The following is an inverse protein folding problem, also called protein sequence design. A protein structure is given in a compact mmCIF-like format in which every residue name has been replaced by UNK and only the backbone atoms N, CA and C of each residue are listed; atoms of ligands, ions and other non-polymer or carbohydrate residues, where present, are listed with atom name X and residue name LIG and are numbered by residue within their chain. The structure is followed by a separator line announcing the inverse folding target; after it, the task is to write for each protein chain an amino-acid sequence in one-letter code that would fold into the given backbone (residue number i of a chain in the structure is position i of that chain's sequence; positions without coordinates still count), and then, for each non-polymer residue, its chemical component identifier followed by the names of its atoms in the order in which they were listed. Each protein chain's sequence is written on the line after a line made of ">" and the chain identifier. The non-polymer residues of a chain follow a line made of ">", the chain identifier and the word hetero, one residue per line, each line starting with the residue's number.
data_IF_916632256780
#
_entry.id   IF_916632256780
#
_cell.length_a   1.000
_cell.length_b   1.000
_cell.length_c   1.000
_cell.angle_alpha   90.00
_cell.angle_beta   90.00
_cell.angle_gamma   90.00
#
_symmetry.space_group_name_H-M   'P 1'
#
loop_
_entity.id
_entity.type
_entity.pdbx_description
1 polymer ?
#
# COMPACT_ATOMS: atom_id res chain seq x y z
N UNK A 1 -0.34 18.10 -1.22
CA UNK A 1 -0.66 17.72 0.20
C UNK A 1 -1.70 16.41 -0.42
N UNK A 2 -1.50 15.42 0.37
CA UNK A 2 -2.37 14.02 0.24
C UNK A 2 -3.42 14.46 1.18
N UNK A 3 -4.12 13.56 0.71
CA UNK A 3 -5.35 13.15 2.01
C UNK A 3 -4.49 12.57 3.31
N UNK A 4 -5.27 12.74 4.84
CA UNK A 4 -4.47 12.17 5.75
C UNK A 4 -4.41 10.62 5.50
N UNK A 5 -3.74 9.65 5.91
CA UNK A 5 -4.49 8.24 6.03
C UNK A 5 -5.43 7.89 6.78
N UNK A 6 -5.42 7.97 7.97
CA UNK A 6 -6.55 7.41 8.16
C UNK A 6 -7.98 8.12 8.08
N UNK A 7 -7.97 9.37 6.80
CA UNK A 7 -9.40 9.64 6.50
C UNK A 7 -9.46 8.46 5.16
N UNK A 8 -8.65 8.33 4.69
CA UNK A 8 -8.81 7.02 3.50
C UNK A 8 -8.97 5.64 4.35
N UNK A 9 -8.50 5.48 4.82
CA UNK A 9 -9.06 3.77 5.85
C UNK A 9 -10.02 3.64 6.34
N UNK A 10 -10.60 5.28 6.70
CA UNK A 10 -11.82 5.68 7.18
C UNK A 10 -13.13 5.44 6.00
N UNK A 11 -12.70 6.16 4.98
CA UNK A 11 -13.29 5.83 3.16
C UNK A 11 -13.49 4.27 3.32
N UNK A 12 -12.39 3.83 3.08
CA UNK A 12 -12.54 2.08 2.83
C UNK A 12 -13.01 1.31 4.01
N UNK A 13 -13.22 1.52 4.77
CA UNK A 13 -14.23 0.77 6.00
C UNK A 13 -15.61 1.31 5.67
N UNK A 14 -16.13 2.35 5.67
CA UNK A 14 -17.18 3.06 4.89
C UNK A 14 -18.14 2.42 3.97
N UNK A 15 -17.14 2.20 2.56
CA UNK A 15 -17.15 1.67 1.63
C UNK A 15 -16.86 0.36 1.28
N UNK A 16 -17.04 -0.67 2.70
CA UNK A 16 -16.22 -1.92 2.52
C UNK A 16 -15.76 -2.26 1.07
N UNK A 17 -14.75 -0.84 0.81
CA UNK A 17 -13.50 -1.89 -0.21
C UNK A 17 -12.05 -1.93 0.32
N UNK A 18 -11.62 -2.60 0.00
CA UNK A 18 -10.10 -3.21 0.45
C UNK A 18 -9.36 -3.04 -0.68
N UNK A 19 -9.63 -2.04 -1.77
CA UNK A 19 -8.82 -1.27 -2.79
C UNK A 19 -9.32 -0.65 -3.35
N UNK A 20 -8.31 0.74 -3.54
CA UNK A 20 -8.79 2.14 -3.89
C UNK A 20 -7.45 1.92 -5.16
N UNK A 21 -7.88 3.35 -6.00
CA UNK A 21 -6.97 3.56 -6.93
C UNK A 21 -6.63 5.45 -6.28
N UNK A 22 -5.43 5.26 -6.19
CA UNK A 22 -4.56 6.65 -5.65
C UNK A 22 -4.14 7.85 -6.83
N UNK A 23 -5.26 8.56 -6.83
CA UNK A 23 -4.74 9.59 -7.81
C UNK A 23 -3.89 11.14 -7.56
N UNK A 24 -3.01 11.44 -8.23
CA UNK A 24 -2.57 13.20 -7.98
C UNK A 24 -3.25 14.26 -8.09
N UNK A 25 -3.06 14.84 -7.87
CA UNK A 25 -4.12 16.46 -8.67
C UNK A 25 -4.33 16.76 -9.64
N UNK A 26 -3.33 16.00 -10.30
CA UNK A 26 -3.87 16.38 -11.98
C UNK A 26 -4.50 15.61 -12.43
N UNK A 27 -5.32 14.61 -12.04
CA UNK A 27 -5.97 13.72 -12.70
C UNK A 27 -5.38 11.85 -12.73
N UNK A 28 -3.91 12.61 -13.23
CA UNK A 28 -3.32 11.46 -13.32
C UNK A 28 -3.41 9.78 -12.05
N UNK A 29 -3.00 8.80 -12.98
CA UNK A 29 -3.42 7.56 -11.92
C UNK A 29 -1.48 7.54 -11.04
N UNK A 30 -1.68 7.20 -9.83
CA UNK A 30 -0.12 7.07 -9.05
C UNK A 30 -0.32 5.20 -9.09
N UNK A 31 -1.16 5.15 -8.78
CA UNK A 31 -1.54 3.34 -8.26
C UNK A 31 -2.55 3.06 -7.71
N UNK A 32 -2.44 1.71 -7.21
CA UNK A 32 -3.39 1.38 -6.23
C UNK A 32 -3.21 1.01 -5.07
N UNK A 33 -3.70 0.67 -3.74
CA UNK A 33 -3.26 0.52 -2.07
C UNK A 33 -4.50 -0.29 -1.71
N UNK A 34 -4.04 -1.19 -0.92
CA UNK A 34 -4.89 -2.08 -0.26
C UNK A 34 -4.89 -2.07 1.07
N UNK A 35 -5.88 -1.92 1.53
CA UNK A 35 -6.33 -1.69 3.50
C UNK A 35 -5.35 -2.47 3.99
N UNK A 36 -4.88 -3.60 3.50
CA UNK A 36 -3.29 -4.22 4.54
C UNK A 36 -2.35 -3.20 4.39
N UNK A 37 -1.84 -2.82 3.20
CA UNK A 37 -0.86 -1.83 3.29
C UNK A 37 -1.30 -0.35 4.28
N UNK A 38 -2.52 -0.36 4.29
CA UNK A 38 -2.66 1.14 5.00
C UNK A 38 -2.92 0.52 6.66
N UNK A 39 -3.14 -0.26 6.80
CA UNK A 39 -2.99 -0.90 8.22
C UNK A 39 -1.63 -0.96 8.75
N UNK A 40 -0.81 -1.47 7.66
CA UNK A 40 0.62 -1.73 7.96
C UNK A 40 1.28 -0.28 8.62
N UNK A 41 1.16 0.26 7.41
CA UNK A 41 1.49 2.11 7.87
C UNK A 41 1.03 2.19 8.56
N UNK A 42 -0.26 2.07 9.76
CA UNK A 42 -0.39 3.25 10.65
C UNK A 42 -0.49 2.28 12.20
N UNK A 43 -0.25 1.12 12.14
CA UNK A 43 -0.07 0.19 13.18
C UNK A 43 1.04 -0.76 13.07
N UNK A 44 1.92 -0.54 12.45
CA UNK A 44 3.20 -1.51 12.37
C UNK A 44 2.90 -2.52 11.92
N UNK A 45 3.80 -3.86 12.18
CA UNK A 45 3.45 -4.83 12.18
C UNK A 45 2.64 -5.47 13.57
N UNK A 46 1.35 -5.88 13.36
CA UNK A 46 1.15 -6.12 15.04
C UNK A 46 1.55 -7.54 14.88
N UNK A 47 2.80 -7.70 15.87
CA UNK A 47 3.54 -8.61 16.15
C UNK A 47 2.65 -9.42 17.07
N UNK A 48 2.48 -10.93 16.88
CA UNK A 48 2.08 -11.84 17.54
C UNK A 48 3.31 -12.32 18.21
N UNK A 49 3.37 -12.78 19.16
CA UNK A 49 4.96 -13.02 19.67
C UNK A 49 5.53 -14.18 18.84
N UNK A 50 5.02 -14.95 18.34
CA UNK A 50 5.30 -16.35 17.77
C UNK A 50 5.46 -15.96 16.19
N UNK A 51 5.54 -15.00 15.65
CA UNK A 51 5.85 -15.15 13.98
C UNK A 51 7.58 -15.23 13.52
N UNK A 52 8.03 -15.74 12.87
CA UNK A 52 9.36 -16.44 12.30
C UNK A 52 9.61 -15.12 11.48
N UNK A 53 10.98 -14.23 11.85
CA UNK A 53 11.17 -13.25 11.36
C UNK A 53 11.99 -13.36 10.00
N UNK A 54 12.13 -14.62 9.36
CA UNK A 54 12.73 -14.95 7.73
C UNK A 54 11.68 -14.76 7.07
N UNK A 55 10.66 -15.22 7.12
CA UNK A 55 9.74 -15.78 5.89
C UNK A 55 9.50 -14.38 5.58
N UNK A 56 9.46 -13.10 6.37
CA UNK A 56 8.85 -11.73 6.58
C UNK A 56 9.72 -10.80 5.46
N UNK A 57 10.76 -11.03 5.62
CA UNK A 57 12.48 -10.56 4.78
C UNK A 57 12.57 -10.81 3.58
N UNK A 58 11.99 -12.02 3.27
CA UNK A 58 11.59 -12.70 1.94
C UNK A 58 10.53 -11.93 1.38
N UNK A 59 9.14 -11.77 2.13
CA UNK A 59 8.04 -11.52 1.27
C UNK A 59 8.17 -9.80 1.34
N UNK A 60 8.50 -9.26 2.43
CA UNK A 60 8.84 -7.57 2.36
C UNK A 60 9.89 -7.39 0.78
N UNK A 61 10.46 -8.10 0.50
CA UNK A 61 11.60 -8.07 -0.60
C UNK A 61 11.13 -7.70 -1.80
N UNK A 62 9.72 -8.65 -2.14
CA UNK A 62 9.19 -9.35 -3.14
C UNK A 62 8.66 -7.81 -3.61
N UNK A 63 7.74 -7.18 -2.83
CA UNK A 63 6.62 -6.11 -2.88
C UNK A 63 7.12 -4.97 -3.56
N UNK A 64 8.13 -4.84 -2.52
CA UNK A 64 8.95 -3.90 -3.32
C UNK A 64 10.18 -3.88 -4.90
N UNK A 65 9.67 -4.78 -5.01
CA UNK A 65 10.58 -5.53 -6.69
C UNK A 65 9.23 -4.48 -7.37
N UNK A 66 8.20 -4.92 -6.98
CA UNK A 66 6.76 -4.87 -7.93
C UNK A 66 6.59 -3.98 -8.05
N UNK A 67 6.43 -2.75 -7.09
CA UNK A 67 6.13 -1.83 -7.19
C UNK A 67 7.66 -0.70 -7.83
N UNK A 68 8.24 -1.19 -7.94
CA UNK A 68 9.77 -0.49 -8.69
C UNK A 68 9.71 -0.80 -10.53
N UNK A 69 9.08 -2.35 -10.32
CA UNK A 69 9.32 -3.13 -11.71
C UNK A 69 8.09 -1.67 -12.64
N UNK A 70 6.66 -2.05 -11.76
CA UNK A 70 5.41 -0.93 -12.27
C UNK A 70 6.31 0.20 -13.11
N UNK A 71 6.71 1.23 -11.73
CA UNK A 71 7.27 2.60 -12.38
C UNK A 71 8.19 2.47 -13.31
N UNK A 72 9.43 1.66 -13.53
CA UNK A 72 10.02 1.79 -14.57
C UNK A 72 9.03 1.48 -15.70
N UNK A 73 8.33 1.07 -15.71
CA UNK A 73 7.53 0.61 -17.59
C UNK A 73 7.22 1.68 -17.72
N UNK A 74 6.41 3.00 -16.88
CA UNK A 74 5.89 4.01 -17.43
C UNK A 74 6.35 5.09 -18.46
N UNK A 75 7.66 5.13 -17.84
CA UNK A 75 8.76 6.12 -18.16
C UNK A 75 9.67 5.57 -19.70
N UNK A 76 8.84 4.43 -21.02
CA UNK A 76 9.64 4.53 -21.77
C UNK A 76 8.20 4.31 -23.11
N UNK A 77 7.23 5.16 -23.01
CA UNK A 77 6.15 4.95 -24.17
C UNK A 77 6.58 7.13 -24.16
#
# INVERSE_FOLDING_TARGET
>A
DGEPLLKVLRTMQEQRSHLVVVYQQNGARLGIVTLEDIIEEVFGEVYDEDDDQALRRMLSARSRSSSLKAVRRERKT
#
